data_IF_895816732088
#
_entry.id   IF_895816732088
#
_cell.length_a   1.000
_cell.length_b   1.000
_cell.length_c   1.000
_cell.angle_alpha   90.00
_cell.angle_beta   90.00
_cell.angle_gamma   90.00
#
_symmetry.space_group_name_H-M   'P 1'
#
loop_
_entity.id
_entity.type
_entity.pdbx_description
1 polymer ?
#
# COMPACT_ATOMS: atom_id res chain seq x y z
N UNK A 1 -27.98 -1.70 4.92
CA UNK A 1 -27.04 -0.98 5.14
C UNK A 1 -27.04 -0.12 6.63
N UNK A 2 -26.59 -0.34 7.61
CA UNK A 2 -27.10 0.99 8.84
C UNK A 2 -25.57 2.17 8.46
N UNK A 3 -26.59 3.43 8.63
CA UNK A 3 -25.83 4.54 8.63
C UNK A 3 -24.49 4.40 9.02
N UNK A 4 -24.40 3.76 10.46
CA UNK A 4 -22.71 3.43 10.74
C UNK A 4 -21.98 2.37 10.55
N UNK A 5 -22.68 1.50 9.79
CA UNK A 5 -22.35 0.61 9.23
C UNK A 5 -21.01 1.07 7.65
N UNK A 6 -21.81 2.36 7.26
CA UNK A 6 -21.16 3.11 6.04
C UNK A 6 -20.57 3.90 6.44
N UNK A 7 -20.44 4.43 7.37
CA UNK A 7 -19.48 5.24 7.88
C UNK A 7 -18.26 4.16 8.51
N UNK A 8 -18.26 3.54 9.00
CA UNK A 8 -16.89 2.43 9.52
C UNK A 8 -16.41 2.13 8.55
N UNK A 9 -17.30 2.10 7.03
CA UNK A 9 -16.17 1.83 5.96
C UNK A 9 -15.61 2.85 5.26
N UNK A 10 -16.07 4.28 5.47
CA UNK A 10 -15.03 5.60 5.13
C UNK A 10 -14.35 5.28 6.16
N UNK A 11 -14.13 5.08 7.30
CA UNK A 11 -13.05 5.11 8.00
C UNK A 11 -11.78 3.64 7.83
N UNK A 12 -12.48 3.06 7.45
CA UNK A 12 -11.61 1.75 7.04
C UNK A 12 -11.14 1.99 5.64
N UNK A 13 -11.75 2.93 4.80
CA UNK A 13 -10.86 2.61 3.19
C UNK A 13 -10.13 4.10 3.38
N UNK A 14 -10.07 5.12 4.53
CA UNK A 14 -9.46 6.03 5.12
C UNK A 14 -7.72 6.36 3.90
N UNK A 15 -7.69 7.15 3.51
CA UNK A 15 -5.82 6.85 2.58
C UNK A 15 -4.89 7.15 3.83
N UNK A 16 -4.27 6.78 3.80
CA UNK A 16 -3.04 6.68 4.67
C UNK A 16 -2.30 8.39 5.10
N UNK A 17 -2.59 8.73 6.32
CA UNK A 17 -2.13 10.14 6.71
C UNK A 17 -3.22 10.89 6.63
N UNK A 18 -4.71 10.50 5.80
CA UNK A 18 -5.77 11.42 5.88
C UNK A 18 -7.32 10.54 6.73
N UNK A 19 -6.80 10.09 8.08
CA UNK A 19 -8.00 9.85 8.78
C UNK A 19 -8.58 11.10 8.93
N UNK A 20 -7.77 11.57 9.35
CA UNK A 20 -8.41 13.08 10.66
C UNK A 20 -9.70 13.67 9.50
N UNK A 21 -9.09 13.67 8.16
CA UNK A 21 -9.75 14.60 6.98
C UNK A 21 -10.95 14.25 7.01
N UNK A 22 -10.71 12.54 6.65
CA UNK A 22 -12.21 11.89 6.40
C UNK A 22 -13.09 11.56 7.63
N UNK A 23 -12.78 11.69 8.85
CA UNK A 23 -13.33 11.87 10.09
C UNK A 23 -14.11 13.09 10.62
N UNK A 24 -13.51 14.43 9.65
CA UNK A 24 -13.90 15.56 9.56
C UNK A 24 -15.41 15.76 8.80
N UNK A 25 -15.02 15.27 7.51
CA UNK A 25 -16.08 14.90 6.78
C UNK A 25 -17.35 14.11 7.11
N UNK A 26 -17.25 12.71 7.38
CA UNK A 26 -17.93 11.70 8.31
C UNK A 26 -18.49 12.78 9.54
N UNK A 27 -18.24 13.55 10.35
CA UNK A 27 -19.10 14.41 11.16
C UNK A 27 -20.05 15.61 10.33
N UNK A 28 -19.22 15.96 9.28
CA UNK A 28 -20.04 17.24 8.46
C UNK A 28 -21.55 16.33 7.90
N UNK A 29 -21.13 15.57 7.11
CA UNK A 29 -22.33 14.62 6.59
C UNK A 29 -23.39 13.79 7.43
N UNK A 30 -23.14 13.57 8.88
CA UNK A 30 -23.70 13.05 10.07
C UNK A 30 -24.46 13.95 10.88
N UNK A 31 -24.08 15.28 10.68
CA UNK A 31 -24.56 16.17 11.93
C UNK A 31 -24.27 16.17 13.35
N UNK A 32 -23.02 15.46 13.79
CA UNK A 32 -22.51 15.53 14.94
C UNK A 32 -23.72 14.90 16.19
N UNK A 33 -23.89 13.97 15.79
CA UNK A 33 -24.52 13.40 16.91
C UNK A 33 -23.02 12.57 17.54
N UNK A 34 -23.24 12.77 18.83
CA UNK A 34 -21.94 12.64 19.71
C UNK A 34 -21.66 11.07 19.60
N UNK A 35 -23.04 10.46 19.50
CA UNK A 35 -23.08 9.03 19.98
C UNK A 35 -22.48 8.17 18.56
N UNK A 36 -22.46 8.55 17.18
CA UNK A 36 -21.58 8.04 16.33
C UNK A 36 -20.03 7.80 16.07
N UNK A 37 -19.55 8.47 16.94
CA UNK A 37 -18.30 8.26 16.78
C UNK A 37 -17.45 7.61 18.09
N UNK A 38 -18.53 7.49 19.08
CA UNK A 38 -18.13 6.19 20.43
C UNK A 38 -18.50 5.30 19.10
N UNK A 39 -19.37 4.94 18.55
CA UNK A 39 -19.79 3.89 17.86
C UNK A 39 -18.36 3.11 16.76
N UNK A 40 -17.82 4.26 16.29
CA UNK A 40 -16.74 4.04 15.79
C UNK A 40 -15.27 3.35 16.09
N UNK A 41 -15.46 3.71 17.12
CA UNK A 41 -14.47 2.97 17.82
C UNK A 41 -13.47 1.52 16.97
N UNK A 42 -14.73 0.34 17.17
CA UNK A 42 -13.98 -0.76 16.17
C UNK A 42 -13.54 -0.57 14.96
N UNK A 43 -14.04 0.53 14.16
CA UNK A 43 -13.80 0.35 12.83
C UNK A 43 -11.95 1.67 12.77
N UNK A 44 -12.06 2.31 13.80
CA UNK A 44 -10.53 3.24 13.86
C UNK A 44 -9.41 1.86 14.63
N UNK A 45 -10.10 0.89 15.38
CA UNK A 45 -9.44 0.04 15.72
C UNK A 45 -8.49 -1.17 14.97
N UNK A 46 -9.57 -1.31 13.84
CA UNK A 46 -9.24 -2.15 12.24
C UNK A 46 -8.51 -1.29 11.42
N UNK A 47 -8.73 -0.04 11.36
CA UNK A 47 -8.07 0.70 10.56
C UNK A 47 -6.29 0.57 11.21
N UNK A 48 -6.62 0.80 12.19
CA UNK A 48 -4.99 1.18 12.82
C UNK A 48 -3.94 -0.24 13.10
N UNK A 49 -4.78 -1.09 12.95
CA UNK A 49 -3.93 -2.45 12.94
C UNK A 49 -3.91 -3.10 11.65
N UNK A 50 -4.81 -2.95 10.43
CA UNK A 50 -4.43 -3.53 9.04
C UNK A 50 -3.41 -2.14 8.90
N UNK A 51 -3.32 -0.93 8.69
CA UNK A 51 -2.63 0.39 8.65
C UNK A 51 -1.12 0.52 9.27
N UNK A 52 -1.43 -0.95 10.35
CA UNK A 52 0.08 -0.57 10.80
C UNK A 52 0.51 1.13 11.75
N UNK A 53 -0.59 1.60 11.91
CA UNK A 53 -0.35 3.02 12.12
C UNK A 53 0.12 3.34 13.04
N UNK A 54 1.58 4.38 12.74
CA UNK A 54 2.54 4.44 13.72
C UNK A 54 2.61 5.55 14.49
N UNK A 55 3.12 5.86 15.99
CA UNK A 55 2.67 6.37 17.26
C UNK A 55 4.03 6.97 17.77
N UNK A 56 3.76 8.21 17.91
CA UNK A 56 5.21 8.37 18.92
C UNK A 56 4.98 8.23 20.07
N UNK A 57 5.77 7.59 20.91
CA UNK A 57 5.68 8.09 22.43
C UNK A 57 5.99 8.82 23.09
N UNK A 58 5.58 9.28 24.45
CA UNK A 58 6.42 10.40 24.62
C UNK A 58 7.90 10.14 25.31
N UNK A 59 8.96 10.70 24.68
CA UNK A 59 10.06 10.79 25.32
C UNK A 59 10.98 9.39 24.25
N UNK A 60 10.34 9.03 23.21
CA UNK A 60 10.77 8.29 22.11
C UNK A 60 11.46 9.01 20.92
N UNK A 61 12.32 7.83 20.63
CA UNK A 61 13.26 9.29 19.14
C UNK A 61 12.05 8.37 17.91
N UNK A 62 11.76 7.27 17.75
CA UNK A 62 11.18 6.60 16.77
C UNK A 62 9.88 6.19 16.76
N UNK A 63 9.38 6.26 15.45
CA UNK A 63 7.82 6.12 15.57
C UNK A 63 7.23 4.90 15.87
N UNK A 64 6.49 3.91 16.76
CA UNK A 64 6.10 2.68 16.87
C UNK A 64 4.91 2.23 16.46
N UNK A 65 4.48 1.10 15.97
CA UNK A 65 2.99 0.47 15.22
C UNK A 65 2.15 1.10 16.71
N UNK A 66 0.79 1.27 16.58
CA UNK A 66 -0.20 1.51 17.28
C UNK A 66 -0.56 0.39 17.64
N UNK A 67 -0.96 0.21 19.79
CA UNK A 67 -1.21 -0.81 20.17
C UNK A 67 0.17 -1.63 20.62
N UNK A 68 0.80 -0.93 21.36
CA UNK A 68 2.45 -0.97 22.06
C UNK A 68 2.06 -1.76 22.89
N UNK A 69 2.49 -3.20 23.22
CA UNK A 69 2.32 -4.34 24.31
C UNK A 69 4.15 -4.03 24.68
N UNK A 70 3.57 -4.15 26.00
CA UNK A 70 5.30 -4.30 26.55
C UNK A 70 5.45 -6.05 27.17
N UNK A 71 5.84 -6.33 26.16
CA UNK A 71 6.43 -7.50 26.28
C UNK A 71 7.79 -7.97 26.87
N UNK A 72 8.02 -8.63 27.78
CA UNK A 72 9.92 -8.97 27.96
C UNK A 72 10.07 -9.97 26.86
N UNK A 73 11.06 -9.44 26.02
CA UNK A 73 11.64 -10.55 25.27
C UNK A 73 12.15 -12.03 26.04
N UNK A 74 11.32 -13.10 26.90
CA UNK A 74 11.94 -13.63 27.69
C UNK A 74 11.27 -14.94 26.37
N UNK A 75 12.27 -16.36 26.05
CA UNK A 75 12.05 -16.86 25.44
C UNK A 75 12.94 -17.60 24.25
N UNK A 76 13.10 -18.63 23.99
CA UNK A 76 13.68 -19.40 23.18
C UNK A 76 14.29 -18.77 21.63
N UNK A 77 13.10 -17.87 21.25
CA UNK A 77 14.04 -16.85 20.06
C UNK A 77 14.64 -15.24 20.41
N UNK A 78 14.63 -15.08 21.92
CA UNK A 78 14.61 -14.10 22.04
C UNK A 78 16.06 -13.42 21.23
N UNK A 79 17.07 -14.32 21.41
CA UNK A 79 18.44 -14.41 20.42
C UNK A 79 18.17 -13.79 18.71
N UNK A 80 17.77 -14.42 18.56
CA UNK A 80 17.42 -14.47 16.93
C UNK A 80 16.39 -12.96 16.55
N UNK A 81 15.11 -12.70 17.48
CA UNK A 81 14.39 -11.63 17.47
C UNK A 81 15.68 -10.32 17.48
N UNK A 82 16.68 -10.30 18.42
CA UNK A 82 17.53 -9.69 18.81
C UNK A 82 18.32 -9.06 17.51
N UNK A 83 18.92 -10.16 17.26
CA UNK A 83 19.85 -10.67 15.63
C UNK A 83 19.27 -9.77 14.90
N UNK A 84 17.94 -9.93 14.39
CA UNK A 84 16.90 -9.83 13.45
C UNK A 84 16.86 -8.51 13.64
N UNK A 85 16.32 -8.14 14.73
CA UNK A 85 16.32 -6.75 14.44
C UNK A 85 17.34 -5.42 14.46
N UNK A 86 18.71 -6.06 14.82
CA UNK A 86 19.68 -5.42 14.39
C UNK A 86 20.03 -4.93 13.13
N UNK A 87 19.91 -6.09 12.53
CA UNK A 87 20.76 -6.71 11.24
C UNK A 87 19.15 -5.59 10.50
N UNK A 88 18.12 -6.00 10.12
CA UNK A 88 17.08 -5.05 9.59
C UNK A 88 16.73 -3.71 10.18
N UNK A 89 17.31 -3.42 11.42
CA UNK A 89 17.90 -2.20 11.82
C UNK A 89 18.08 -0.81 10.77
N UNK A 90 20.06 -1.53 10.09
CA UNK A 90 20.61 -1.04 9.59
C UNK A 90 19.50 -0.83 8.03
N UNK A 91 19.12 -1.89 7.25
CA UNK A 91 18.76 -1.68 5.94
C UNK A 91 17.48 -1.00 6.35
N UNK A 92 16.26 -0.95 6.94
CA UNK A 92 15.76 0.27 7.37
C UNK A 92 15.95 1.38 7.41
N UNK A 93 17.47 1.75 8.14
CA UNK A 93 17.51 2.90 8.18
C UNK A 93 18.09 3.90 7.00
N UNK A 94 18.83 2.80 6.15
CA UNK A 94 19.36 2.74 4.44
C UNK A 94 18.29 3.46 3.62
N UNK A 95 17.05 2.78 3.31
CA UNK A 95 16.50 2.35 2.34
C UNK A 95 14.78 3.27 2.72
N UNK A 96 14.82 3.59 3.66
CA UNK A 96 13.27 4.20 3.96
C UNK A 96 13.83 5.69 5.08
N UNK A 97 13.19 6.43 4.45
CA UNK A 97 13.53 8.20 5.58
C UNK A 97 12.95 8.30 6.75
N UNK A 98 11.96 7.48 6.71
CA UNK A 98 10.89 7.53 8.07
C UNK A 98 10.43 6.36 7.86
N UNK A 99 10.67 4.93 8.96
CA UNK A 99 10.32 3.79 9.22
C UNK A 99 10.01 3.61 10.52
N UNK A 100 8.99 2.60 11.09
CA UNK A 100 9.22 2.25 12.12
C UNK A 100 9.19 0.04 12.32
N UNK A 101 10.19 -0.03 12.99
CA UNK A 101 10.66 -1.41 12.39
C UNK A 101 10.06 -2.36 13.90
N UNK A 102 8.97 -3.41 13.61
CA UNK A 102 9.22 -4.29 14.62
C UNK A 102 9.44 -5.67 14.60
N UNK A 103 10.11 -6.27 15.34
CA UNK A 103 9.90 -7.88 15.35
C UNK A 103 9.47 -8.65 16.71
N UNK A 104 9.07 -9.37 16.67
CA UNK A 104 8.16 -9.85 17.63
C UNK A 104 8.18 -11.33 17.49
N UNK A 105 8.10 -12.25 19.09
CA UNK A 105 8.00 -13.71 19.18
C UNK A 105 6.38 -13.69 18.66
N UNK A 106 5.80 -14.80 17.88
CA UNK A 106 4.66 -15.53 18.02
C UNK A 106 4.34 -16.57 18.09
N UNK A 107 2.85 -17.38 18.58
CA UNK A 107 2.49 -18.44 18.18
C UNK A 107 3.42 -19.06 19.55
N UNK A 108 3.09 -18.50 20.87
CA UNK A 108 4.24 -19.15 21.96
C UNK A 108 5.55 -19.65 21.95
N UNK A 109 5.98 -18.23 21.00
CA UNK A 109 7.22 -18.46 20.72
C UNK A 109 8.01 -19.27 19.63
N UNK A 110 6.98 -19.75 19.03
CA UNK A 110 7.62 -20.91 17.66
C UNK A 110 8.33 -20.63 16.47
N UNK A 111 7.64 -19.05 16.11
CA UNK A 111 7.68 -18.18 15.35
C UNK A 111 7.92 -16.75 15.58
N UNK A 112 8.20 -16.26 14.48
CA UNK A 112 8.95 -15.23 14.15
C UNK A 112 8.49 -13.51 13.25
N UNK A 113 7.46 -13.09 13.95
CA UNK A 113 6.92 -11.86 13.27
C UNK A 113 7.89 -10.51 13.05
N UNK A 114 8.21 -9.67 11.53
CA UNK A 114 8.55 -8.92 11.36
C UNK A 114 7.72 -8.10 10.34
N UNK A 115 7.65 -6.78 11.11
CA UNK A 115 6.91 -5.53 10.58
C UNK A 115 7.73 -4.42 9.89
N UNK A 116 7.46 -4.20 9.15
CA UNK A 116 8.27 -2.93 8.56
C UNK A 116 7.34 -1.61 7.86
N UNK A 117 7.06 -0.50 8.46
CA UNK A 117 6.49 0.13 8.23
C UNK A 117 6.84 1.44 7.85
N UNK A 118 6.53 2.42 6.60
CA UNK A 118 7.32 3.40 5.71
C UNK A 118 6.40 4.36 5.50
N UNK A 119 6.26 5.35 6.15
CA UNK A 119 5.32 6.59 5.77
C UNK A 119 5.53 7.46 5.24
N UNK A 120 5.46 8.34 4.28
CA UNK A 120 5.76 9.69 3.48
C UNK A 120 4.92 10.39 3.16
N UNK A 121 4.68 11.28 3.99
CA UNK A 121 3.09 12.48 4.00
C UNK A 121 3.64 13.79 3.42
N UNK A 122 3.02 14.03 2.10
CA UNK A 122 2.94 15.32 1.71
C UNK A 122 1.79 16.24 1.47
N UNK A 123 0.56 16.76 2.65
CA UNK A 123 -0.33 17.06 1.80
C UNK A 123 0.15 18.34 1.58
N UNK A 124 0.73 19.35 1.19
CA UNK A 124 1.11 20.45 0.41
C UNK A 124 1.29 20.50 -0.73
N UNK A 125 1.59 19.12 -1.38
CA UNK A 125 2.04 18.62 -2.74
C UNK A 125 0.71 17.94 -2.97
N UNK A 126 -0.19 17.51 -2.05
CA UNK A 126 -1.67 16.99 -2.60
C UNK A 126 -1.10 15.42 -3.16
N UNK A 127 0.12 14.72 -1.96
CA UNK A 127 -0.04 13.50 -1.96
C UNK A 127 0.60 12.69 -0.66
N UNK A 128 0.42 11.54 -0.36
CA UNK A 128 0.58 10.55 0.63
C UNK A 128 1.16 8.78 0.41
N UNK A 129 1.95 8.67 0.81
CA UNK A 129 2.31 7.33 0.85
C UNK A 129 2.92 6.48 1.83
N UNK A 130 2.49 5.53 1.85
CA UNK A 130 2.80 3.99 2.97
C UNK A 130 2.95 2.83 2.27
N UNK A 131 4.52 2.40 2.67
CA UNK A 131 5.16 1.18 2.30
C UNK A 131 4.45 -0.45 3.70
N UNK A 132 4.02 -0.84 3.68
CA UNK A 132 4.20 -2.23 4.91
C UNK A 132 4.37 -2.68 4.51
N UNK A 133 5.27 -3.85 5.15
CA UNK A 133 5.57 -5.32 4.82
C UNK A 133 5.45 -6.37 6.03
N UNK A 134 5.01 -7.19 6.01
CA UNK A 134 4.53 -8.09 7.09
C UNK A 134 5.27 -9.38 6.68
N UNK A 135 6.60 -10.33 7.28
CA UNK A 135 6.62 -11.02 7.33
C UNK A 135 6.54 -11.76 8.79
N UNK A 136 6.35 -13.32 8.47
CA UNK A 136 6.55 -14.53 9.58
C UNK A 136 7.51 -15.79 8.63
N UNK A 137 8.59 -15.94 9.82
CA UNK A 137 9.17 -16.58 9.59
C UNK A 137 9.44 -17.67 10.87
N UNK A 138 9.13 -19.23 10.47
CA UNK A 138 9.48 -20.21 11.01
C UNK A 138 10.56 -20.97 10.94
N UNK A 139 11.59 -20.75 12.36
CA UNK A 139 12.25 -21.49 12.33
C UNK A 139 13.08 -22.86 12.06
N UNK A 140 11.49 -23.65 12.51
CA UNK A 140 11.65 -25.30 12.33
C UNK A 140 11.63 -25.35 10.64
N UNK A 141 10.88 -24.73 10.09
CA UNK A 141 11.01 -24.90 8.55
C UNK A 141 12.02 -24.40 8.14
N UNK A 142 11.72 -23.23 8.38
CA UNK A 142 13.41 -22.03 7.38
C UNK A 142 12.34 -21.23 6.58
N UNK A 143 11.25 -21.69 6.60
CA UNK A 143 10.20 -21.00 5.44
C UNK A 143 10.00 -19.26 6.12
N UNK A 144 10.25 -18.07 5.14
CA UNK A 144 9.56 -16.95 5.68
C UNK A 144 8.21 -16.48 4.42
N UNK A 145 7.56 -16.39 4.86
CA UNK A 145 6.15 -15.79 4.30
C UNK A 145 5.89 -14.68 4.62
N UNK A 146 5.26 -13.63 3.80
CA UNK A 146 4.30 -12.53 4.13
C UNK A 146 4.33 -12.11 3.02
N UNK A 147 3.49 -10.60 3.27
CA UNK A 147 3.15 -9.53 2.17
C UNK A 147 4.07 -8.04 2.13
N UNK A 148 4.17 -7.76 0.63
CA UNK A 148 4.58 -6.22 0.62
C UNK A 148 3.04 -5.55 0.33
N UNK A 149 3.01 -4.51 0.99
CA UNK A 149 1.53 -3.74 0.54
C UNK A 149 2.20 -2.15 -0.13
N UNK A 150 1.87 -1.72 -0.84
CA UNK A 150 1.84 -0.22 -1.19
C UNK A 150 0.74 0.50 -1.38
N UNK A 151 0.44 1.40 -0.46
CA UNK A 151 -0.51 2.22 -0.85
C UNK A 151 -0.42 3.76 -1.48
N UNK A 152 -0.32 4.57 -2.28
CA UNK A 152 0.10 6.22 -2.61
C UNK A 152 -1.28 6.60 -2.89
N UNK A 153 -1.53 7.80 -2.62
CA UNK A 153 -2.59 8.48 -2.83
C UNK A 153 -2.36 10.19 -3.68
N UNK A 154 -2.77 10.49 -4.58
CA UNK A 154 -2.14 11.63 -5.42
C UNK A 154 -3.39 11.93 -5.72
N UNK A 155 -3.81 13.41 -5.43
CA UNK A 155 -5.60 14.50 -4.84
C UNK A 155 -5.17 15.75 -5.42
N UNK A 156 -3.76 16.25 -6.34
CA UNK A 156 -3.89 17.31 -7.24
C UNK A 156 -4.74 17.75 -8.30
N UNK A 157 -5.68 17.84 -8.25
CA UNK A 157 -6.85 18.56 -9.29
C UNK A 157 -7.70 16.92 -10.11
N UNK A 158 -7.70 16.19 -9.27
CA UNK A 158 -7.86 14.87 -9.39
C UNK A 158 -7.96 13.15 -8.19
N UNK A 159 -8.56 12.33 -7.95
CA UNK A 159 -8.35 11.52 -7.54
C UNK A 159 -7.28 10.05 -8.16
N UNK A 160 -6.30 10.06 -7.69
CA UNK A 160 -5.54 8.26 -8.63
C UNK A 160 -5.05 8.05 -7.10
N UNK A 161 -4.88 6.41 -6.62
CA UNK A 161 -4.73 5.44 -5.78
C UNK A 161 -4.26 4.68 -6.36
N UNK A 162 -2.75 4.41 -6.04
CA UNK A 162 -2.30 2.97 -6.17
C UNK A 162 -2.76 2.10 -4.51
N UNK A 163 -2.94 0.80 -4.87
CA UNK A 163 -3.12 -0.29 -3.87
C UNK A 163 -2.54 -1.53 -4.60
N UNK A 164 -1.64 -1.89 -3.89
CA UNK A 164 -0.82 -3.28 -4.37
C UNK A 164 -0.56 -3.80 -2.87
N UNK A 165 -0.90 -5.69 -3.33
CA UNK A 165 -0.58 -6.84 -2.48
C UNK A 165 0.46 -7.69 -2.81
N UNK A 166 1.82 -7.75 -2.82
CA UNK A 166 2.58 -8.97 -3.36
C UNK A 166 2.48 -10.01 -2.19
N UNK A 167 1.84 -11.17 -2.38
CA UNK A 167 2.78 -12.04 -1.31
C UNK A 167 4.15 -12.59 -1.26
N UNK A 168 4.57 -13.03 -0.57
CA UNK A 168 6.31 -13.31 -0.28
C UNK A 168 6.19 -14.60 0.34
N UNK A 169 6.90 -15.15 -0.78
CA UNK A 169 7.43 -17.13 -0.01
C UNK A 169 8.30 -16.95 0.07
N UNK A 170 9.70 -17.40 0.78
CA UNK A 170 10.98 -17.61 0.02
C UNK A 170 11.46 -18.40 1.23
N UNK A 171 12.52 -19.72 1.34
CA UNK A 171 13.09 -20.32 2.07
C UNK A 171 14.25 -19.61 2.23
N UNK A 172 14.83 -19.71 3.22
CA UNK A 172 16.43 -19.08 4.49
C UNK A 172 16.75 -20.11 4.68
N UNK A 173 17.80 -20.13 4.02
CA UNK A 173 19.04 -21.32 4.35
C UNK A 173 19.70 -21.18 5.72
N UNK A 174 19.97 -20.15 6.14
CA UNK A 174 20.60 -19.54 7.48
C UNK A 174 19.12 -18.96 8.36
N UNK A 175 18.86 -19.62 9.20
CA UNK A 175 17.97 -19.08 10.32
C UNK A 175 18.73 -18.19 11.29
N UNK A 176 19.60 -17.34 10.60
CA UNK A 176 20.09 -16.18 11.23
C UNK A 176 19.87 -14.92 10.94
N UNK A 177 19.39 -13.80 12.26
CA UNK A 177 18.87 -12.44 11.31
C UNK A 177 19.75 -11.93 10.96
N UNK A 178 20.67 -12.11 10.38
CA UNK A 178 21.35 -11.68 8.95
C UNK A 178 21.27 -12.10 7.40
N UNK A 179 20.65 -13.39 8.36
CA UNK A 179 19.84 -14.25 6.53
C UNK A 179 18.56 -13.75 6.91
N UNK A 180 17.77 -13.48 7.18
CA UNK A 180 16.41 -13.24 7.30
C UNK A 180 16.48 -11.78 7.02
N UNK A 181 17.73 -10.38 7.11
CA UNK A 181 17.35 -9.03 6.99
C UNK A 181 17.49 -9.31 5.01
N UNK A 182 18.66 -9.96 5.08
CA UNK A 182 19.34 -10.07 3.26
C UNK A 182 18.03 -10.68 2.65
N UNK A 183 17.63 -11.52 2.33
CA UNK A 183 16.27 -12.52 2.07
C UNK A 183 15.34 -11.51 1.55
N UNK A 184 14.62 -10.86 3.04
CA UNK A 184 13.85 -9.20 3.36
C UNK A 184 14.30 -8.10 2.10
N UNK A 185 15.42 -7.93 2.18
CA UNK A 185 16.42 -7.11 1.75
C UNK A 185 16.36 -7.43 -0.25
N UNK A 186 16.31 -8.55 -0.58
CA UNK A 186 16.35 -8.80 -1.79
C UNK A 186 15.44 -9.17 -2.61
N UNK A 187 13.75 -9.03 -1.30
CA UNK A 187 12.60 -10.07 -2.07
C UNK A 187 11.86 -8.04 -2.35
N UNK A 188 12.47 -7.20 -1.08
CA UNK A 188 11.43 -5.73 -1.43
C UNK A 188 12.35 -4.68 -2.60
N UNK A 189 14.05 -5.39 -2.71
CA UNK A 189 13.89 -4.90 -3.69
C UNK A 189 13.69 -5.07 -5.14
N UNK A 190 13.60 -6.37 -5.04
CA UNK A 190 12.93 -6.76 -6.40
C UNK A 190 11.55 -6.24 -6.69
N UNK A 191 10.64 -6.84 -5.58
CA UNK A 191 9.43 -5.84 -5.75
C UNK A 191 9.75 -4.53 -6.24
N UNK A 192 9.98 -3.47 -5.69
CA UNK A 192 10.32 -2.22 -6.12
C UNK A 192 10.71 -2.60 -7.66
N UNK A 193 11.65 -2.94 -8.35
CA UNK A 193 11.88 -3.28 -9.83
C UNK A 193 10.94 -3.52 -10.14
N UNK A 194 10.18 -4.51 -9.48
CA UNK A 194 9.12 -5.20 -10.59
C UNK A 194 7.87 -3.93 -10.79
N UNK A 195 7.26 -3.44 -9.81
CA UNK A 195 6.29 -2.07 -9.44
C UNK A 195 7.10 -1.00 -10.69
N UNK A 196 8.42 -0.84 -10.70
CA UNK A 196 8.71 0.58 -11.70
C UNK A 196 8.88 -0.09 -13.14
N UNK A 197 8.76 -1.53 -13.99
CA UNK A 197 8.84 -1.99 -14.72
C UNK A 197 6.93 -2.11 -14.92
N UNK A 198 6.26 -2.41 -14.55
CA UNK A 198 4.78 -2.84 -14.28
C UNK A 198 4.46 -1.07 -14.40
N UNK A 199 4.55 -0.36 -14.09
CA UNK A 199 4.62 1.00 -14.82
C UNK A 199 4.65 1.62 -15.76
N UNK A 200 6.25 0.83 -16.25
CA UNK A 200 6.20 1.60 -17.76
C UNK A 200 5.42 0.67 -18.55
N UNK A 201 5.00 -0.78 -18.48
CA UNK A 201 4.57 -1.76 -19.26
C UNK A 201 2.85 -0.95 -19.17
N UNK A 202 2.30 -0.85 -17.90
CA UNK A 202 1.40 0.21 -18.23
C UNK A 202 1.20 1.28 -19.05
N UNK A 203 1.74 2.13 -18.80
CA UNK A 203 1.67 3.45 -19.67
C UNK A 203 1.83 2.73 -21.48
N UNK A 204 3.12 2.38 -21.52
CA UNK A 204 3.24 2.16 -23.43
C UNK A 204 1.84 1.08 -23.69
N UNK A 205 1.87 -0.30 -22.95
CA UNK A 205 0.47 -1.42 -23.42
C UNK A 205 -0.81 -0.52 -23.22
N UNK A 206 -0.73 -1.16 -22.10
CA UNK A 206 -2.76 -1.49 -21.42
C UNK A 206 -3.65 0.32 -21.82
N UNK A 207 -2.70 1.33 -21.09
CA UNK A 207 -3.20 2.46 -21.18
C UNK A 207 -3.59 2.89 -23.04
N UNK A 208 -2.36 2.52 -23.56
CA UNK A 208 -2.55 3.21 -25.13
C UNK A 208 -3.83 2.25 -26.12
N UNK A 209 -3.62 0.90 -25.23
CA UNK A 209 -5.16 0.47 -25.63
C UNK A 209 -6.39 0.62 -25.73
N UNK A 210 -6.92 1.39 -24.12
CA UNK A 210 -7.54 1.68 -24.09
C UNK A 210 -8.34 3.16 -24.34
N UNK A 211 -7.16 4.16 -24.81
CA UNK A 211 -7.44 5.80 -25.44
C UNK A 211 -6.18 5.71 -26.11
N UNK A 212 -5.89 5.71 -27.55
CA UNK A 212 -5.11 6.61 -28.09
C UNK A 212 -4.96 7.45 -28.26
N UNK A 213 -3.15 8.41 -28.05
CA UNK A 213 -3.33 9.47 -28.01
C UNK A 213 -3.60 10.52 -29.73
N UNK A 214 -3.80 9.77 -30.53
CA UNK A 214 -4.12 10.29 -31.89
C UNK A 214 -4.73 9.15 -32.34
N UNK A 215 -5.55 9.37 -33.28
CA UNK A 215 -6.59 8.32 -34.32
C UNK A 215 -5.35 7.95 -34.80
N UNK A 216 -6.08 6.62 -35.39
CA UNK A 216 -4.78 5.85 -36.26
C UNK A 216 -4.24 6.65 -37.49
N UNK A 217 -4.65 7.00 -38.04
CA UNK A 217 -4.14 8.72 -38.94
C UNK A 217 -2.98 9.36 -38.91
N UNK A 218 -2.78 8.91 -37.57
CA UNK A 218 -1.90 10.04 -36.67
C UNK A 218 -1.86 11.57 -36.82
N UNK A 219 -3.50 11.92 -36.92
CA UNK A 219 -3.65 13.22 -36.92
C UNK A 219 -4.78 13.52 -36.25
N UNK A 220 -4.75 14.67 -36.02
CA UNK A 220 -6.16 15.30 -35.30
C UNK A 220 -7.68 15.43 -35.84
N UNK A 221 -8.45 14.88 -35.37
CA UNK A 221 -9.87 14.31 -35.71
C UNK A 221 -10.15 16.35 -36.50
N UNK A 222 -10.30 16.03 -38.32
CA UNK A 222 -10.85 16.94 -38.84
C UNK A 222 -12.82 16.69 -38.92
N UNK A 223 -13.11 17.70 -37.89
CA UNK A 223 -14.28 18.00 -37.45
C UNK A 223 -15.70 17.67 -39.13
N UNK A 224 -15.16 18.66 -39.67
CA UNK A 224 -16.02 19.47 -40.69
C UNK A 224 -15.76 18.04 -41.73
N UNK A 225 -14.88 17.22 -41.78
CA UNK A 225 -15.10 16.28 -42.66
C UNK A 225 -16.01 15.27 -41.79
N UNK A 226 -15.95 14.85 -40.82
CA UNK A 226 -16.90 13.84 -39.95
C UNK A 226 -18.67 13.83 -40.09
N UNK A 227 -18.77 15.55 -40.25
CA UNK A 227 -19.83 15.57 -40.69
C UNK A 227 -20.41 15.33 -41.80
N UNK A 228 -19.87 15.09 -43.06
CA UNK A 228 -19.83 15.26 -44.20
C UNK A 228 -19.80 13.94 -44.98
N UNK A 229 -19.21 12.93 -43.97
CA UNK A 229 -18.55 11.98 -44.21
C UNK A 229 -19.80 10.74 -44.36
N UNK A 230 -20.54 10.12 -45.63
CA UNK A 230 -21.54 9.06 -45.52
C UNK A 230 -21.14 7.93 -45.69
N UNK A 231 -20.82 7.41 -44.19
CA UNK A 231 -19.74 5.93 -44.34
C UNK A 231 -20.51 5.15 -44.98
N UNK A 232 -22.09 4.82 -45.08
CA UNK A 232 -22.61 4.05 -45.79
C UNK A 232 -22.69 3.74 -47.63
N UNK A 233 -22.33 4.65 -47.96
CA UNK A 233 -21.68 5.14 -49.77
C UNK A 233 -20.61 4.36 -50.11
N UNK A 234 -19.68 4.82 -49.04
CA UNK A 234 -18.06 4.14 -49.91
C UNK A 234 -18.07 2.89 -49.19
N UNK A 235 -18.83 1.96 -48.39
CA UNK A 235 -19.08 0.51 -48.16
C UNK A 235 -18.94 -0.02 -48.80
N UNK A 236 -20.49 0.28 -49.30
CA UNK A 236 -21.46 -0.20 -49.98
C UNK A 236 -20.89 -0.82 -51.27
N UNK A 237 -19.69 -0.55 -51.41
CA UNK A 237 -19.16 -0.83 -53.29
C UNK A 237 -20.39 -0.17 -54.09
N UNK A 238 -20.32 1.12 -54.21
CA UNK A 238 -21.66 1.63 -55.14
C UNK A 238 -20.91 1.88 -56.42
N UNK A 239 -21.41 0.64 -57.25
CA UNK A 239 -21.14 0.61 -58.69
C UNK A 239 -20.98 2.03 -59.43
N UNK A 240 -20.18 2.24 -59.99
CA UNK A 240 -20.01 3.87 -60.76
C UNK A 240 -20.16 2.63 -62.01
N UNK A 241 -21.14 1.86 -62.17
CA UNK A 241 -21.76 1.70 -63.91
C UNK A 241 -22.56 3.53 -64.48
N UNK A 242 -20.99 3.46 -65.07
CA UNK A 242 -21.04 4.15 -66.21
C UNK A 242 -22.04 3.20 -67.36
#
# INVERSE_FOLDING_TARGET
MSTIETVSRFVEGAPPGELADVVADIKALTGFSSDVVSKLRPAFEKYNEEQLATVKLPGGSQPKASAVQSHVLEGAQADLVKSTLKSLGAYVKEHFANAALGVYSIESDSKIAVAIVANKYSPNNFWNGRWRSLYVFDPVSGSLEGSIKVDVHYYEDGNVRLLTNKPVTVSIPSGTGAGIAKEISASEKKYQEELNKSFVNLSEGAFKGLRRQLPVTRQKIEWDKVTSYRLGQDIGGGSSKR
#
